data_IF_792325717465
#
_entry.id   IF_792325717465
#
_cell.length_a   1.000
_cell.length_b   1.000
_cell.length_c   1.000
_cell.angle_alpha   90.00
_cell.angle_beta   90.00
_cell.angle_gamma   90.00
#
_symmetry.space_group_name_H-M   'P 1'
#
loop_
_entity.id
_entity.type
_entity.pdbx_description
1 polymer ?
#
# COMPACT_ATOMS: atom_id res chain seq x y z
N UNK A 1 10.66 22.68 -8.42
CA UNK A 1 11.74 21.70 -7.35
C UNK A 1 10.72 20.44 -6.58
N UNK A 2 10.91 19.90 -6.56
CA UNK A 2 10.15 17.97 -5.83
C UNK A 2 10.32 18.79 -4.70
N UNK A 3 8.92 18.70 -4.04
CA UNK A 3 8.74 18.48 -2.25
C UNK A 3 9.29 17.30 -1.74
N UNK A 4 10.13 18.08 -0.96
CA UNK A 4 11.50 17.06 -0.07
C UNK A 4 10.74 15.84 0.47
N UNK A 5 9.08 15.92 0.96
CA UNK A 5 8.44 15.04 1.67
C UNK A 5 7.70 14.00 0.71
N UNK A 6 7.78 14.39 -0.65
CA UNK A 6 7.30 13.65 -1.46
C UNK A 6 8.71 12.61 -1.56
N UNK A 7 9.60 13.02 -1.71
CA UNK A 7 10.98 12.17 -1.88
C UNK A 7 11.24 11.53 -0.62
N UNK A 8 10.92 11.43 0.48
CA UNK A 8 11.12 10.26 1.33
C UNK A 8 9.99 9.21 1.25
N UNK A 9 8.53 9.47 0.57
CA UNK A 9 7.79 8.49 0.18
C UNK A 9 7.95 7.28 -0.77
N UNK A 10 8.95 7.71 -1.47
CA UNK A 10 9.49 6.91 -3.01
C UNK A 10 9.87 5.13 -2.40
N UNK A 11 8.86 4.16 -2.70
CA UNK A 11 9.50 2.68 -2.46
C UNK A 11 10.42 2.74 -3.70
N UNK A 12 11.51 1.42 -3.31
CA UNK A 12 12.87 1.36 -3.92
C UNK A 12 12.03 1.18 -5.38
N UNK A 13 12.57 1.54 -6.75
CA UNK A 13 12.25 1.37 -7.83
C UNK A 13 12.37 -0.10 -8.44
N UNK A 14 13.67 -1.13 -7.80
CA UNK A 14 13.82 -2.23 -8.26
C UNK A 14 13.14 -3.02 -7.75
N UNK A 15 12.60 -2.77 -7.02
CA UNK A 15 11.45 -4.09 -5.98
C UNK A 15 10.30 -4.00 -6.75
N UNK A 16 9.73 -2.26 -7.04
CA UNK A 16 8.37 -2.20 -7.68
C UNK A 16 8.37 -3.06 -9.34
N UNK A 17 9.57 -2.51 -9.92
CA UNK A 17 10.15 -3.56 -10.90
C UNK A 17 9.60 -4.98 -11.14
N UNK A 18 10.50 -5.65 -9.99
CA UNK A 18 10.23 -7.11 -10.03
C UNK A 18 8.74 -7.44 -9.82
N UNK A 19 7.98 -6.96 -8.94
CA UNK A 19 6.97 -7.34 -8.46
C UNK A 19 5.88 -7.16 -9.87
N UNK A 20 6.20 -6.07 -10.83
CA UNK A 20 5.09 -5.72 -11.70
C UNK A 20 5.43 -5.92 -12.91
N UNK A 21 7.07 -7.13 -12.99
CA UNK A 21 6.84 -7.98 -13.67
C UNK A 21 6.44 -9.47 -13.64
N UNK A 22 6.37 -9.81 -12.39
CA UNK A 22 5.38 -11.19 -12.35
C UNK A 22 4.26 -11.40 -12.41
N UNK A 23 3.91 -9.88 -12.76
CA UNK A 23 2.11 -9.70 -12.82
C UNK A 23 2.30 -9.85 -13.80
N UNK A 24 2.75 -9.97 -15.23
CA UNK A 24 2.96 -9.30 -16.45
C UNK A 24 3.73 -11.25 -17.97
N UNK A 25 3.19 -11.39 -18.85
CA UNK A 25 3.58 -12.02 -19.63
C UNK A 25 5.16 -12.19 -19.98
N UNK A 26 6.11 -13.07 -19.90
CA UNK A 26 7.25 -13.29 -20.22
C UNK A 26 7.38 -12.43 -21.15
N UNK A 27 8.43 -11.56 -21.62
CA UNK A 27 8.83 -10.84 -22.95
C UNK A 27 8.30 -9.23 -22.44
N UNK A 28 6.99 -9.00 -21.67
CA UNK A 28 6.29 -8.21 -21.60
C UNK A 28 7.28 -6.89 -20.80
N UNK A 29 7.41 -5.61 -21.26
CA UNK A 29 7.85 -4.49 -20.99
C UNK A 29 6.71 -3.20 -20.33
N UNK A 30 7.42 -2.61 -19.55
CA UNK A 30 6.89 -1.26 -18.84
C UNK A 30 7.72 -0.16 -19.12
N UNK A 31 7.05 0.65 -19.43
CA UNK A 31 7.52 2.32 -19.63
C UNK A 31 8.37 2.43 -18.64
N UNK A 32 9.14 3.40 -18.64
CA UNK A 32 9.90 4.20 -17.37
C UNK A 32 8.91 5.22 -16.98
N UNK A 33 8.15 5.51 -17.35
CA UNK A 33 7.07 7.00 -17.29
C UNK A 33 5.90 5.94 -16.18
N UNK A 34 5.36 4.58 -16.49
CA UNK A 34 4.17 3.86 -16.18
C UNK A 34 4.66 3.76 -14.71
N UNK A 35 6.21 3.24 -14.64
CA UNK A 35 7.20 2.64 -13.14
C UNK A 35 6.91 3.80 -12.70
N UNK A 36 7.32 5.44 -12.92
CA UNK A 36 7.37 6.35 -11.77
C UNK A 36 5.58 5.82 -11.18
N UNK A 37 4.78 6.19 -12.29
CA UNK A 37 3.78 6.47 -11.56
C UNK A 37 3.37 5.57 -10.81
N UNK A 38 3.32 4.33 -11.42
CA UNK A 38 3.00 2.79 -10.25
C UNK A 38 3.85 3.29 -8.97
N UNK A 39 4.69 3.09 -8.80
CA UNK A 39 5.44 4.04 -7.55
C UNK A 39 4.87 5.31 -6.82
N UNK A 40 4.72 6.03 -7.25
CA UNK A 40 3.50 7.35 -6.50
C UNK A 40 2.74 6.31 -6.47
N UNK A 41 1.63 5.73 -7.26
CA UNK A 41 0.15 5.19 -6.60
C UNK A 41 0.68 4.35 -5.24
N UNK A 42 1.44 3.48 -5.58
CA UNK A 42 1.90 2.55 -4.55
C UNK A 42 1.77 3.85 -2.82
N UNK A 43 2.57 4.51 -2.94
CA UNK A 43 2.87 5.78 -2.04
C UNK A 43 1.39 6.16 -1.37
N UNK A 44 0.51 6.44 -2.96
CA UNK A 44 -1.02 7.31 -2.21
C UNK A 44 -1.41 6.45 -1.68
N UNK A 45 -1.34 5.20 -1.81
CA UNK A 45 -2.16 3.93 -1.44
C UNK A 45 -1.56 3.54 0.23
N UNK A 46 -0.70 3.92 0.30
CA UNK A 46 -0.11 3.37 1.53
C UNK A 46 -0.95 4.57 2.22
N UNK A 47 -0.41 5.88 2.17
CA UNK A 47 -1.11 7.06 2.74
C UNK A 47 -2.87 6.59 2.76
N UNK A 48 -3.40 6.66 1.61
CA UNK A 48 -5.06 6.21 1.88
C UNK A 48 -5.35 5.27 2.95
N UNK A 49 -4.64 4.31 2.61
CA UNK A 49 -4.90 2.85 3.87
C UNK A 49 -4.82 3.26 5.28
N UNK A 50 -3.76 4.14 5.84
CA UNK A 50 -2.95 4.55 6.78
C UNK A 50 -4.38 5.70 6.95
N UNK A 51 -4.55 6.43 6.57
CA UNK A 51 -5.85 7.38 6.62
C UNK A 51 -6.95 6.73 7.13
N UNK A 52 -7.33 6.01 6.44
CA UNK A 52 -8.63 4.89 7.08
C UNK A 52 -8.42 4.26 7.81
N UNK A 53 -7.00 3.72 8.56
CA UNK A 53 -6.78 3.19 9.71
C UNK A 53 -6.71 4.33 10.91
N UNK A 54 -6.28 5.20 10.11
CA UNK A 54 -6.59 6.34 11.63
C UNK A 54 -8.23 7.17 12.06
N UNK A 55 -8.68 6.86 10.95
CA UNK A 55 -10.27 6.79 11.25
C UNK A 55 -10.53 6.24 12.38
N UNK A 56 -10.59 4.68 12.19
CA UNK A 56 -10.86 3.93 12.88
C UNK A 56 -10.19 3.96 14.38
N UNK A 57 -8.85 3.98 14.42
CA UNK A 57 -8.22 4.31 15.66
C UNK A 57 -8.53 5.70 16.67
N UNK A 58 -9.16 6.45 15.80
CA UNK A 58 -9.52 7.92 16.42
C UNK A 58 -11.04 7.67 17.04
N UNK A 59 -12.59 6.95 16.36
CA UNK A 59 -13.27 6.63 16.53
C UNK A 59 -12.92 5.63 17.75
N UNK A 60 -12.12 4.56 18.40
CA UNK A 60 -11.79 4.14 19.60
C UNK A 60 -11.12 5.35 20.55
N UNK A 61 -10.79 6.58 19.88
CA UNK A 61 -10.00 6.95 21.09
C UNK A 61 -8.81 6.72 21.76
N UNK A 62 -8.24 6.53 20.31
CA UNK A 62 -6.55 6.15 20.19
C UNK A 62 -5.97 6.73 19.41
N UNK A 63 -5.01 7.21 19.85
CA UNK A 63 -3.42 7.94 18.82
C UNK A 63 -2.81 7.18 18.06
N UNK A 64 -2.69 5.90 18.52
CA UNK A 64 -1.75 4.48 18.06
C UNK A 64 -2.61 3.87 17.14
N UNK A 65 -2.62 3.67 15.85
CA UNK A 65 -2.89 3.17 14.83
C UNK A 65 -2.48 1.26 15.18
N UNK A 66 -3.41 0.22 15.51
CA UNK A 66 -2.94 -1.03 15.57
C UNK A 66 -3.08 -1.91 14.25
N UNK A 67 -2.85 -3.09 14.52
CA UNK A 67 -3.20 -4.34 13.18
C UNK A 67 -4.89 -4.71 12.89
N UNK A 68 -6.20 -4.26 14.02
CA UNK A 68 -6.91 -4.27 13.96
C UNK A 68 -7.29 -2.90 13.19
N UNK A 69 -6.81 -1.79 13.19
CA UNK A 69 -7.69 -0.75 12.64
C UNK A 69 -6.56 -1.05 11.17
N UNK A 70 -5.65 -1.26 10.95
CA UNK A 70 -5.67 -1.45 9.13
C UNK A 70 -6.57 -2.15 8.45
N UNK A 71 -6.75 -3.99 9.24
CA UNK A 71 -7.67 -4.80 8.78
C UNK A 71 -8.97 -4.19 8.52
N UNK A 72 -9.51 -3.68 9.67
CA UNK A 72 -10.74 -2.72 9.78
C UNK A 72 -10.44 -1.57 8.35
N UNK A 73 -9.77 -1.15 8.07
CA UNK A 73 -9.26 0.08 6.94
C UNK A 73 -9.11 -0.59 5.61
N UNK A 74 -8.90 -1.57 5.13
CA UNK A 74 -8.62 -3.00 4.29
C UNK A 74 -10.08 -2.91 4.01
N UNK A 75 -11.21 -3.49 5.13
CA UNK A 75 -12.33 -3.83 4.84
C UNK A 75 -13.25 -2.45 4.22
N UNK A 76 -13.06 -1.67 4.91
CA UNK A 76 -13.56 -0.07 4.44
C UNK A 76 -13.67 -0.03 3.56
N UNK A 77 -11.81 0.00 3.01
CA UNK A 77 -11.43 0.61 1.78
C UNK A 77 -11.78 -0.28 0.59
N UNK A 78 -12.27 -1.47 0.79
CA UNK A 78 -12.91 -2.32 -0.55
C UNK A 78 -11.74 -3.09 -0.92
N UNK A 79 -10.74 -3.68 -0.24
CA UNK A 79 -9.63 -4.34 -0.26
C UNK A 79 -9.78 -5.95 0.23
N UNK A 80 -10.91 -6.15 0.27
CA UNK A 80 -11.30 -7.58 0.73
C UNK A 80 -10.29 -8.97 0.55
N UNK A 81 -9.47 -8.76 -0.63
CA UNK A 81 -8.71 -9.77 -1.01
C UNK A 81 -7.45 -9.74 -0.62
N UNK A 82 -7.04 -8.51 -0.28
CA UNK A 82 -5.64 -7.87 0.78
C UNK A 82 -5.78 -8.43 2.09
N UNK A 83 -7.06 -8.34 2.38
CA UNK A 83 -7.22 -8.14 3.84
C UNK A 83 -7.28 -10.21 4.21
N UNK A 84 -7.77 -10.61 3.33
CA UNK A 84 -7.49 -12.13 3.27
C UNK A 84 -6.32 -12.57 3.27
N UNK A 85 -5.27 -12.25 2.40
CA UNK A 85 -4.19 -12.87 2.45
C UNK A 85 -3.42 -12.11 3.89
N UNK A 86 -3.11 -10.89 4.25
CA UNK A 86 -3.39 -10.32 5.56
C UNK A 86 -3.31 -10.99 6.68
N UNK A 87 -4.83 -11.73 6.71
CA UNK A 87 -5.59 -11.85 7.94
C UNK A 87 -4.68 -13.30 7.68
N UNK A 88 -4.60 -14.29 6.99
CA UNK A 88 -4.03 -15.40 6.49
C UNK A 88 -2.51 -14.98 7.30
N UNK A 89 -1.54 -14.36 7.43
CA UNK A 89 -0.48 -14.19 7.67
C UNK A 89 -0.35 -13.61 9.13
N UNK A 90 -0.97 -12.87 9.46
CA UNK A 90 -0.92 -12.62 10.58
C UNK A 90 -1.28 -13.27 11.92
N UNK A 91 -2.72 -13.99 11.52
CA UNK A 91 -3.30 -15.12 12.47
C UNK A 91 -3.26 -16.37 12.12
N UNK A 92 -2.28 -17.10 10.87
CA UNK A 92 -2.58 -18.53 10.75
C UNK A 92 -0.14 -19.03 10.33
N UNK A 93 0.35 -18.15 10.73
CA UNK A 93 1.77 -18.27 10.79
C UNK A 93 1.87 -18.36 12.35
#
# INVERSE_FOLDING_TARGET
>A
MSDPKAEDLRLPMAVLSRVMKSCLPNGAAVSKDARTQIMRACAVFILYLLSQAEEHATSKKRKTVNVEDVMVGLKTAGFESIHETVSRIVYYV
#
